data_IF_036025054474
#
_entry.id   IF_036025054474
#
_cell.length_a   1.000
_cell.length_b   1.000
_cell.length_c   1.000
_cell.angle_alpha   90.00
_cell.angle_beta   90.00
_cell.angle_gamma   90.00
#
_symmetry.space_group_name_H-M   'P 1'
#
loop_
_entity.id
_entity.type
_entity.pdbx_description
1 polymer ?
#
# COMPACT_ATOMS: atom_id res chain seq x y z
N UNK A 1 8.06 -0.96 -4.76
CA UNK A 1 7.10 -0.96 -5.37
C UNK A 1 5.72 -0.06 -6.28
N UNK A 2 5.59 -0.10 -7.01
CA UNK A 2 4.95 0.87 -7.56
C UNK A 2 3.23 0.97 -6.96
N UNK A 3 2.50 2.74 -6.61
CA UNK A 3 1.74 2.45 -6.29
C UNK A 3 0.84 2.33 -6.99
N UNK A 4 0.71 2.55 -8.08
CA UNK A 4 -0.76 2.43 -9.00
C UNK A 4 -0.96 0.79 -9.09
N UNK A 5 -0.42 -0.14 -9.00
CA UNK A 5 -0.61 -1.26 -8.60
C UNK A 5 -1.51 -1.83 -7.43
N UNK A 6 -1.59 -1.07 -6.47
CA UNK A 6 -1.93 -1.12 -5.50
C UNK A 6 -4.00 -0.76 -5.66
N UNK A 7 -4.28 -1.21 -4.35
CA UNK A 7 -5.94 -0.73 -4.26
C UNK A 7 -6.21 0.52 -2.98
N UNK A 8 -6.74 1.11 -3.53
CA UNK A 8 -6.03 2.73 -3.68
C UNK A 8 -6.24 3.45 -2.46
N UNK A 9 -6.48 2.44 -1.37
CA UNK A 9 -6.04 3.18 -0.14
C UNK A 9 -5.12 2.94 0.22
N UNK A 10 -4.07 1.70 -0.01
CA UNK A 10 -2.90 1.49 -0.12
C UNK A 10 -1.85 2.34 -0.98
N UNK A 11 -2.86 2.44 -2.20
CA UNK A 11 -1.43 3.21 -2.85
C UNK A 11 -1.25 4.46 -2.71
N UNK A 12 -2.32 5.40 -2.61
CA UNK A 12 -2.41 7.05 -1.70
C UNK A 12 -1.46 6.93 -0.57
N UNK A 13 -1.47 6.04 0.23
CA UNK A 13 -0.22 6.03 1.61
C UNK A 13 0.94 5.43 0.68
N UNK A 14 1.34 4.78 0.28
CA UNK A 14 2.30 4.27 -0.12
C UNK A 14 3.20 5.30 -1.34
N UNK A 15 2.35 5.90 -1.75
CA UNK A 15 2.71 7.43 -2.65
C UNK A 15 3.18 8.24 -1.76
N UNK A 16 2.68 8.28 -0.60
CA UNK A 16 2.90 10.10 0.23
C UNK A 16 4.10 9.27 0.85
N UNK A 17 4.34 7.78 1.50
CA UNK A 17 5.60 7.92 2.01
C UNK A 17 6.34 7.70 0.93
N UNK A 18 6.60 7.14 -0.22
CA UNK A 18 7.29 7.48 -0.81
C UNK A 18 7.81 8.83 -1.51
N UNK A 19 7.26 9.78 -1.27
CA UNK A 19 6.93 10.79 -1.74
C UNK A 19 8.11 11.78 -0.51
N UNK A 20 7.86 11.65 0.74
CA UNK A 20 8.73 12.04 1.98
C UNK A 20 9.62 11.51 2.39
N UNK A 21 10.18 10.33 1.79
CA UNK A 21 11.44 9.61 2.21
C UNK A 21 12.06 9.85 0.39
N UNK A 22 13.18 10.41 0.43
CA UNK A 22 14.32 10.65 -0.68
C UNK A 22 14.90 8.94 -0.34
N UNK A 23 14.69 8.43 -1.87
CA UNK A 23 15.35 7.31 -1.92
C UNK A 23 15.81 5.89 -0.85
N UNK A 24 15.54 6.30 0.34
CA UNK A 24 15.73 5.06 1.43
C UNK A 24 15.39 3.83 1.10
N UNK A 25 16.51 2.73 1.76
CA UNK A 25 16.67 1.43 1.46
C UNK A 25 15.44 1.36 3.09
N UNK A 26 13.84 1.00 2.53
CA UNK A 26 13.80 -0.06 3.88
C UNK A 26 13.41 -1.56 3.87
N UNK A 27 13.49 -1.92 4.54
CA UNK A 27 13.57 -3.67 5.33
C UNK A 27 13.15 -4.17 6.16
N UNK A 28 12.55 -5.08 6.28
CA UNK A 28 11.84 -5.36 7.50
C UNK A 28 12.73 -5.52 8.63
N UNK A 29 12.38 -5.59 9.72
CA UNK A 29 12.79 -6.59 10.81
C UNK A 29 11.48 -6.46 11.66
N UNK A 30 12.12 -8.02 11.81
CA UNK A 30 10.79 -8.72 12.66
C UNK A 30 10.74 -8.15 14.22
N UNK A 31 9.51 -8.47 14.59
CA UNK A 31 8.88 -7.74 15.69
C UNK A 31 9.50 -7.51 16.98
N UNK A 32 10.44 -9.33 17.04
CA UNK A 32 11.08 -9.15 18.67
C UNK A 32 12.34 -8.42 18.04
N UNK A 33 13.00 -8.02 17.05
CA UNK A 33 13.71 -6.98 16.59
C UNK A 33 13.86 -5.94 16.63
N UNK A 34 12.46 -5.42 17.23
CA UNK A 34 11.85 -3.53 16.29
C UNK A 34 12.12 -3.15 17.98
N UNK A 35 12.77 -1.72 18.60
CA UNK A 35 12.76 -1.26 19.65
C UNK A 35 11.27 -0.66 19.66
N UNK A 36 10.97 -0.18 18.93
CA UNK A 36 9.56 0.48 18.87
C UNK A 36 8.15 -0.42 19.65
N UNK A 37 8.55 -1.58 19.47
CA UNK A 37 7.20 -2.93 19.71
C UNK A 37 7.76 -2.94 21.35
N UNK A 38 8.76 -2.79 21.92
CA UNK A 38 8.69 -2.93 23.49
C UNK A 38 7.75 -1.78 23.69
N UNK A 39 7.67 -0.64 23.32
CA UNK A 39 7.10 0.68 23.65
C UNK A 39 5.41 0.49 23.62
N UNK A 40 5.22 -0.10 22.46
CA UNK A 40 3.59 -0.22 22.22
C UNK A 40 3.32 -1.33 22.60
N UNK A 41 4.50 -2.49 22.66
CA UNK A 41 3.61 -3.24 23.88
C UNK A 41 2.94 -3.14 25.81
N UNK A 42 3.29 -1.30 25.89
CA UNK A 42 3.36 -1.16 27.17
C UNK A 42 4.45 -1.30 28.38
N UNK A 43 5.40 -1.39 27.97
CA UNK A 43 6.48 -1.12 28.79
C UNK A 43 6.51 -0.04 29.74
N UNK A 44 6.62 -0.25 30.72
CA UNK A 44 6.86 1.07 31.19
C UNK A 44 8.70 1.76 31.27
N UNK A 45 8.56 2.81 32.20
CA UNK A 45 9.62 3.76 32.62
C UNK A 45 11.38 2.64 32.87
N UNK A 46 10.59 1.66 33.86
CA UNK A 46 11.64 0.81 34.61
C UNK A 46 11.80 -0.51 33.85
N UNK A 47 10.76 -0.87 32.91
CA UNK A 47 11.42 -1.88 31.80
C UNK A 47 11.97 -1.15 31.27
N UNK A 48 11.76 -0.01 30.80
CA UNK A 48 13.10 0.34 29.09
C UNK A 48 14.59 0.60 29.73
N UNK A 49 14.04 1.18 31.04
CA UNK A 49 15.03 1.44 31.80
C UNK A 49 16.70 0.40 31.38
N UNK A 50 15.90 -0.86 31.79
CA UNK A 50 16.70 -1.83 31.76
C UNK A 50 17.05 -2.84 30.38
N UNK A 51 16.35 -2.22 29.02
CA UNK A 51 16.33 -2.81 28.03
C UNK A 51 17.29 -2.61 26.75
N UNK A 52 17.88 -3.64 26.97
CA UNK A 52 18.87 -3.20 25.90
C UNK A 52 18.54 -3.25 24.48
N UNK A 53 17.71 -3.83 23.91
CA UNK A 53 17.01 -3.78 22.76
C UNK A 53 16.24 -2.28 22.78
N UNK A 54 15.88 -2.05 23.08
CA UNK A 54 15.46 -0.16 23.34
C UNK A 54 16.64 0.76 23.11
N UNK A 55 17.64 0.48 23.94
CA UNK A 55 18.71 1.75 24.35
C UNK A 55 20.23 1.40 23.20
N UNK A 56 20.33 -0.05 22.80
CA UNK A 56 21.39 -0.21 22.11
C UNK A 56 21.09 -0.45 20.41
N UNK A 57 19.67 -1.17 20.46
CA UNK A 57 19.30 -1.18 19.23
C UNK A 57 19.31 -2.74 18.85
N UNK A 58 18.72 -3.68 17.98
CA UNK A 58 19.18 -4.82 17.27
C UNK A 58 20.63 -4.98 16.61
N UNK A 59 21.10 -5.98 17.12
CA UNK A 59 22.48 -6.39 16.88
C UNK A 59 22.94 -6.54 15.60
N UNK A 60 21.59 -6.50 14.76
CA UNK A 60 21.85 -6.46 13.17
C UNK A 60 22.24 -5.13 12.85
N UNK A 61 22.16 -4.16 13.00
CA UNK A 61 22.40 -2.76 13.11
C UNK A 61 23.92 -2.40 13.35
N UNK A 62 24.66 -3.42 14.41
CA UNK A 62 25.78 -2.89 14.37
C UNK A 62 26.74 -3.59 13.70
N UNK A 63 26.48 -4.61 12.97
CA UNK A 63 27.18 -5.06 11.76
C UNK A 63 27.40 -4.58 10.85
N UNK A 64 27.99 -4.90 9.46
CA UNK A 64 27.50 -4.42 8.24
C UNK A 64 26.30 -5.44 7.49
N UNK A 65 25.20 -4.63 6.83
CA UNK A 65 24.07 -5.23 6.64
C UNK A 65 24.26 -5.65 5.34
N UNK A 66 25.85 -5.56 4.41
CA UNK A 66 25.97 -5.86 2.61
C UNK A 66 25.50 -6.93 2.85
N UNK A 67 25.58 -7.93 3.25
CA UNK A 67 24.93 -9.29 3.36
C UNK A 67 23.49 -9.65 3.36
N UNK A 68 23.00 -9.64 2.13
CA UNK A 68 21.67 -10.34 2.03
C UNK A 68 21.02 -11.44 3.05
N UNK A 69 21.75 -12.76 2.59
CA UNK A 69 21.66 -13.62 2.98
C UNK A 69 21.69 -14.22 4.86
N UNK A 70 22.31 -13.24 5.37
CA UNK A 70 22.67 -13.09 6.51
C UNK A 70 21.11 -12.38 7.01
N UNK A 71 20.69 -11.56 6.87
CA UNK A 71 19.03 -10.68 6.88
C UNK A 71 18.30 -10.96 6.08
N UNK A 72 17.42 -12.01 5.68
CA UNK A 72 16.82 -12.48 4.37
C UNK A 72 15.52 -11.36 4.89
N UNK A 73 14.96 -10.72 3.57
CA UNK A 73 14.01 -10.61 4.06
C UNK A 73 12.55 -11.58 3.99
N UNK A 74 11.80 -10.86 4.91
CA UNK A 74 10.33 -12.38 4.90
C UNK A 74 10.20 -12.07 3.28
N UNK A 75 9.83 -13.35 3.20
CA UNK A 75 8.94 -14.08 1.73
C UNK A 75 6.96 -13.48 2.32
N UNK A 76 7.16 -12.77 3.20
CA UNK A 76 5.48 -12.66 3.15
C UNK A 76 4.91 -11.96 1.91
N UNK A 77 4.17 -12.58 1.24
CA UNK A 77 3.05 -12.58 0.47
C UNK A 77 1.70 -11.68 0.87
N UNK A 78 1.41 -11.40 1.82
CA UNK A 78 0.32 -10.86 2.02
C UNK A 78 -0.07 -9.77 1.44
N UNK A 79 0.80 -9.07 1.06
CA UNK A 79 1.09 -7.71 0.43
C UNK A 79 0.41 -8.10 -1.32
N UNK A 80 0.38 -9.20 -1.62
CA UNK A 80 -0.16 -9.46 -3.31
C UNK A 80 -2.02 -9.37 -2.74
N UNK A 81 -2.58 -9.43 -1.65
CA UNK A 81 -4.19 -9.03 -1.19
C UNK A 81 -4.24 -7.73 -1.69
N UNK A 82 -3.37 -7.01 -1.57
CA UNK A 82 -3.59 -5.48 -1.88
C UNK A 82 -3.49 -4.84 -2.99
N UNK A 83 -3.42 -5.55 -3.83
CA UNK A 83 -2.75 -5.93 -5.44
C UNK A 83 -4.50 -5.48 -6.69
N UNK A 84 -4.43 -4.32 -6.87
CA UNK A 84 -5.55 -4.56 -7.91
C UNK A 84 -5.86 -5.29 -8.58
N UNK A 85 -6.96 -5.86 -8.75
CA UNK A 85 -7.91 -6.46 -9.40
C UNK A 85 -8.06 -6.06 -10.82
N UNK A 86 -7.09 -6.64 -11.94
CA UNK A 86 -7.55 -5.95 -12.91
C UNK A 86 -8.79 -6.71 -13.79
N UNK A 87 -9.78 -6.40 -13.57
CA UNK A 87 -11.18 -6.64 -14.58
C UNK A 87 -11.35 -6.35 -15.61
N UNK A 88 -10.80 -7.43 -16.98
CA UNK A 88 -11.08 -6.87 -18.13
C UNK A 88 -12.46 -7.16 -18.49
N UNK A 89 -12.77 -5.65 -19.00
CA UNK A 89 -14.21 -5.08 -19.47
C UNK A 89 -14.33 -5.24 -21.34
N UNK A 90 -14.94 -6.27 -21.65
CA UNK A 90 -14.64 -6.52 -23.24
C UNK A 90 -15.99 -5.69 -23.75
N UNK A 91 -16.02 -5.00 -24.24
CA UNK A 91 -17.19 -3.96 -24.63
C UNK A 91 -17.58 -4.56 -26.03
N UNK A 92 -18.77 -5.11 -26.76
CA UNK A 92 -19.38 -5.70 -27.95
C UNK A 92 -19.64 -4.07 -28.43
N UNK A 93 -19.06 -3.70 -29.36
CA UNK A 93 -19.99 -2.87 -30.08
C UNK A 93 -21.08 -3.26 -30.94
N UNK A 94 -22.36 -2.75 -30.96
CA UNK A 94 -23.79 -3.36 -31.34
C UNK A 94 -24.00 -1.91 -31.99
N UNK A 95 -24.06 -1.64 -33.61
CA UNK A 95 -24.46 -0.71 -34.30
C UNK A 95 -26.16 -0.36 -33.93
N UNK A 96 -26.77 -0.17 -32.74
CA UNK A 96 -27.94 0.21 -32.29
C UNK A 96 -28.20 2.14 -32.97
N UNK A 97 -28.33 1.85 -34.21
CA UNK A 97 -29.00 3.17 -34.90
C UNK A 97 -29.65 4.34 -34.40
N UNK A 98 -30.35 3.73 -33.36
CA UNK A 98 -31.58 4.11 -32.45
C UNK A 98 -30.97 5.08 -31.15
N UNK A 99 -29.80 4.62 -30.45
CA UNK A 99 -29.25 4.80 -29.35
C UNK A 99 -29.35 6.52 -29.34
N UNK A 100 -28.59 7.00 -29.94
CA UNK A 100 -28.53 8.69 -30.09
C UNK A 100 -30.08 9.30 -29.77
N UNK A 101 -31.03 8.64 -30.76
CA UNK A 101 -32.32 9.11 -30.79
C UNK A 101 -32.64 9.11 -29.52
N UNK A 102 -33.14 7.70 -29.01
CA UNK A 102 -33.66 7.63 -28.31
C UNK A 102 -32.75 8.68 -26.45
N UNK A 103 -31.49 8.52 -26.56
CA UNK A 103 -30.90 9.72 -25.50
C UNK A 103 -31.32 10.90 -25.82
N UNK A 104 -31.64 11.78 -27.32
CA UNK A 104 -31.89 12.66 -27.70
C UNK A 104 -33.52 12.83 -26.91
N UNK A 105 -34.58 11.99 -27.60
CA UNK A 105 -35.59 11.85 -27.10
C UNK A 105 -36.02 11.80 -25.49
N UNK A 106 -34.96 11.02 -24.88
CA UNK A 106 -35.14 11.29 -23.08
C UNK A 106 -34.54 12.62 -22.66
N UNK A 107 -33.88 13.08 -23.03
CA UNK A 107 -32.64 14.37 -22.46
C UNK A 107 -33.50 15.81 -23.17
N UNK A 108 -34.83 15.64 -24.14
CA UNK A 108 -35.25 16.40 -25.09
C UNK A 108 -36.54 16.42 -24.51
N UNK A 109 -37.40 17.52 -22.63
CA UNK A 109 -38.58 17.45 -22.98
C UNK A 109 -39.31 18.71 -23.52
N UNK A 110 -39.39 18.72 -24.89
CA UNK A 110 -39.89 19.49 -25.70
C UNK A 110 -40.93 18.57 -26.42
N UNK A 111 -42.20 18.19 -25.36
CA UNK A 111 -43.34 17.61 -25.79
C UNK A 111 -44.25 18.79 -27.02
N UNK A 112 -44.22 18.76 -27.62
CA UNK A 112 -45.32 19.10 -28.75
C UNK A 112 -45.92 21.02 -27.86
N UNK A 113 -45.40 21.82 -28.51
CA UNK A 113 -46.11 23.21 -28.29
C UNK A 113 -46.54 23.00 -29.88
N UNK A 114 -47.85 23.16 -30.27
CA UNK A 114 -48.73 23.41 -30.69
C UNK A 114 -49.39 24.37 -31.43
#
# INVERSE_FOLDING_TARGET
MQPHLLKTFVSNRVAKIQSLCSNSQWRHVSSKCNPADVLFRGADAEDLRDNDLWWQGPEFLLRDISDPEKYPCPKDKTFEQELKRFVTVSCAVTNDFGFLDKLLNLTNNYSNAN
#
